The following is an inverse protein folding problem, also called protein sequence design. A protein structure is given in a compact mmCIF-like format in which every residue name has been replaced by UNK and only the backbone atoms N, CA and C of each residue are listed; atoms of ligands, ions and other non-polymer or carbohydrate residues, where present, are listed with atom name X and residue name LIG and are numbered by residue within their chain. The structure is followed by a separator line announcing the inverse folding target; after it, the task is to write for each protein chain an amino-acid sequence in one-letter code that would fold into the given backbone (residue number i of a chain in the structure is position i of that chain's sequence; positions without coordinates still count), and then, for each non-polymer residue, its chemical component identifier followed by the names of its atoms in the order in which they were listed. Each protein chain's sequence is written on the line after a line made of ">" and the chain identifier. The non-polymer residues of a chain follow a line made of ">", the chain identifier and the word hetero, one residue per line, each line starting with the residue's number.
data_IF_327503334161
#
_entry.id   IF_327503334161
#
_cell.length_a   1.000
_cell.length_b   1.000
_cell.length_c   1.000
_cell.angle_alpha   90.00
_cell.angle_beta   90.00
_cell.angle_gamma   90.00
#
_symmetry.space_group_name_H-M   'P 1'
#
loop_
_entity.id
_entity.type
_entity.pdbx_description
1 polymer ?
#
# COMPACT_ATOMS: atom_id res chain seq x y z
N UNK A 1 26.27 27.41 -2.66
CA UNK A 1 24.74 26.80 -1.54
C UNK A 1 24.14 25.42 -2.85
N UNK A 2 24.63 25.00 -2.74
CA UNK A 2 24.18 23.27 -3.61
C UNK A 2 23.01 23.07 -3.09
N UNK A 3 21.84 23.15 -4.16
CA UNK A 3 20.58 22.60 -3.41
C UNK A 3 21.01 20.57 -4.87
N UNK A 4 20.83 20.03 -3.80
CA UNK A 4 20.75 18.70 -4.28
C UNK A 4 19.40 18.69 -5.57
N UNK A 5 20.16 18.47 -6.96
CA UNK A 5 18.87 17.63 -7.68
C UNK A 5 18.35 17.31 -7.36
N UNK A 6 16.72 16.95 -7.74
CA UNK A 6 15.97 16.15 -7.27
C UNK A 6 16.31 14.49 -8.38
N UNK A 7 17.32 13.98 -7.87
CA UNK A 7 17.01 12.47 -7.95
C UNK A 7 15.97 12.04 -8.64
N UNK A 8 15.64 11.87 -9.88
CA UNK A 8 14.80 11.17 -10.26
C UNK A 8 14.91 10.24 -11.09
N UNK A 9 15.80 9.31 -10.18
CA UNK A 9 16.21 8.15 -10.89
C UNK A 9 15.18 6.98 -10.19
N UNK A 10 13.97 6.92 -10.78
CA UNK A 10 13.14 5.59 -10.64
C UNK A 10 13.53 5.08 -12.26
N UNK A 11 14.58 4.21 -11.96
CA UNK A 11 14.89 3.75 -13.11
C UNK A 11 14.40 2.64 -14.10
N UNK A 12 13.39 3.15 -14.48
CA UNK A 12 12.29 2.51 -15.34
C UNK A 12 11.16 1.41 -14.62
N UNK A 13 11.75 0.99 -13.45
CA UNK A 13 11.36 -0.05 -12.32
C UNK A 13 9.87 0.45 -12.21
N UNK A 14 8.69 -0.58 -12.44
CA UNK A 14 7.32 -0.60 -12.08
C UNK A 14 7.18 0.09 -10.29
N UNK A 15 6.43 -0.07 -9.46
CA UNK A 15 5.48 0.39 -8.64
C UNK A 15 6.02 -0.94 -7.77
N UNK A 16 5.95 -2.29 -9.00
CA UNK A 16 5.99 -3.88 -7.86
C UNK A 16 7.71 -3.82 -8.81
N UNK A 17 8.26 -3.36 -8.81
CA UNK A 17 10.04 -3.61 -9.07
C UNK A 17 10.60 -3.06 -7.69
N UNK A 18 9.75 -2.04 -6.99
CA UNK A 18 10.57 -1.21 -6.27
C UNK A 18 9.71 -1.78 -4.46
N UNK A 19 9.00 -2.38 -4.49
CA UNK A 19 7.85 -3.18 -3.49
C UNK A 19 9.29 -3.30 -2.02
N UNK A 20 8.72 -2.53 -1.39
CA UNK A 20 9.49 -3.56 -0.02
C UNK A 20 8.81 -4.65 0.58
N UNK A 21 7.84 -5.30 0.43
CA UNK A 21 6.93 -6.07 0.84
C UNK A 21 5.57 -5.99 -0.23
N UNK A 22 5.16 -7.26 -0.44
CA UNK A 22 4.32 -7.73 -1.16
C UNK A 22 3.46 -9.20 -0.92
N UNK A 23 2.02 -8.91 -0.84
CA UNK A 23 1.28 -10.13 -0.38
C UNK A 23 -0.01 -9.65 -0.96
N UNK A 24 -0.46 -11.29 -1.00
CA UNK A 24 -2.19 -11.64 -1.33
C UNK A 24 -2.82 -11.33 -0.33
N UNK A 25 -3.66 -10.63 -0.47
CA UNK A 25 -5.05 -10.39 0.65
C UNK A 25 -6.24 -10.90 -0.03
N UNK A 26 -7.18 -11.51 1.03
CA UNK A 26 -8.48 -11.50 0.57
C UNK A 26 -9.64 -11.00 1.42
N UNK A 27 -10.85 -10.82 1.25
CA UNK A 27 -12.12 -9.91 1.74
C UNK A 27 -12.20 -10.78 2.74
N UNK A 28 -12.45 -10.02 4.13
CA UNK A 28 -12.72 -10.64 4.96
C UNK A 28 -14.30 -10.68 5.34
N UNK A 29 -15.22 -10.01 4.39
CA UNK A 29 -16.47 -9.59 4.82
C UNK A 29 -16.85 -8.83 5.79
N UNK A 30 -16.27 -8.42 6.28
CA UNK A 30 -15.74 -6.67 7.17
C UNK A 30 -15.95 -5.42 6.56
N UNK A 31 -16.08 -4.55 6.79
CA UNK A 31 -16.15 -2.86 6.72
C UNK A 31 -15.02 -2.51 7.99
N UNK A 32 -13.95 -2.01 7.17
CA UNK A 32 -13.14 -1.64 7.53
C UNK A 32 -12.69 -0.09 8.51
N UNK A 33 -12.10 0.26 8.89
CA UNK A 33 -11.96 1.60 10.04
C UNK A 33 -12.49 2.75 8.72
N UNK A 34 -11.66 2.54 7.81
CA UNK A 34 -11.93 3.70 6.78
C UNK A 34 -13.13 3.96 6.25
N UNK A 35 -14.35 2.65 6.48
CA UNK A 35 -14.94 2.81 5.84
C UNK A 35 -15.68 1.88 4.69
N UNK A 36 -14.59 1.12 4.18
CA UNK A 36 -14.13 0.38 2.93
C UNK A 36 -14.63 -0.78 3.08
N UNK A 37 -14.36 -2.11 2.10
CA UNK A 37 -14.12 -3.54 2.76
C UNK A 37 -13.07 -3.71 2.61
N UNK A 38 -12.61 -4.23 4.19
CA UNK A 38 -11.46 -5.18 4.85
C UNK A 38 -11.11 -6.16 4.19
N UNK A 39 -9.68 -6.36 3.87
CA UNK A 39 -9.10 -7.19 3.28
C UNK A 39 -7.76 -7.63 4.42
N UNK A 40 -7.56 -8.96 4.66
CA UNK A 40 -6.32 -9.60 5.17
C UNK A 40 -5.81 -10.63 4.93
N UNK A 41 -4.61 -10.64 5.16
CA UNK A 41 -3.21 -11.99 4.56
C UNK A 41 -2.18 -11.69 4.94
N UNK A 42 -1.21 -12.27 5.24
CA UNK A 42 0.15 -12.54 5.28
C UNK A 42 0.94 -11.24 5.82
N UNK A 43 0.04 -10.80 7.68
CA UNK A 43 0.33 -9.89 8.16
C UNK A 43 -0.43 -8.34 7.74
N UNK A 44 -0.40 -8.30 6.61
CA UNK A 44 -1.45 -6.95 6.14
C UNK A 44 -2.84 -6.99 6.47
N UNK A 45 -3.43 -6.12 6.61
CA UNK A 45 -4.72 -5.61 7.00
C UNK A 45 -5.07 -4.16 5.93
N UNK A 46 -5.79 -4.34 4.87
CA UNK A 46 -5.94 -3.57 3.78
C UNK A 46 -7.41 -3.13 3.82
N UNK A 47 -8.19 -1.33 4.16
CA UNK A 47 -9.38 -1.41 3.53
C UNK A 47 -9.16 -0.94 2.20
N UNK A 48 -9.77 -1.64 1.47
CA UNK A 48 -9.42 -0.95 -0.26
C UNK A 48 -11.12 -0.77 -0.80
N UNK A 49 -10.81 0.77 -1.36
CA UNK A 49 -12.31 1.38 -2.42
C UNK A 49 -12.11 0.22 -3.89
N UNK A 50 -13.05 -0.79 -3.43
CA UNK A 50 -13.32 -1.69 -5.17
C UNK A 50 -13.89 -1.18 -5.97
N UNK A 51 -13.93 0.37 -6.29
CA UNK A 51 -13.94 0.62 -7.19
C UNK A 51 -13.15 1.11 -8.28
N UNK A 52 -11.96 1.87 -7.00
CA UNK A 52 -10.58 2.66 -7.78
C UNK A 52 -9.76 1.48 -7.52
N UNK A 53 -9.86 0.81 -6.87
CA UNK A 53 -8.27 -0.47 -5.98
C UNK A 53 -7.40 1.00 -4.87
N UNK A 54 -7.60 2.19 -4.83
CA UNK A 54 -7.31 2.80 -3.63
C UNK A 54 -7.01 1.91 -2.57
N UNK A 55 -6.16 2.16 -1.84
CA UNK A 55 -5.82 1.67 0.05
C UNK A 55 -6.00 2.90 0.46
N UNK A 56 -6.94 2.77 1.14
CA UNK A 56 -7.27 3.80 1.92
C UNK A 56 -6.90 3.71 3.64
N UNK A 57 -6.92 2.36 3.76
CA UNK A 57 -5.90 2.28 5.46
C UNK A 57 -5.54 0.98 4.93
N UNK A 58 -4.27 0.97 5.42
CA UNK A 58 -3.33 -0.12 5.77
C UNK A 58 -2.53 -0.29 7.35
N UNK A 59 -2.48 -1.81 7.87
CA UNK A 59 -1.52 -2.13 8.49
C UNK A 59 -0.46 -3.17 8.05
N UNK A 60 0.27 -3.22 8.66
CA UNK A 60 1.67 -4.31 8.84
C UNK A 60 1.87 -4.63 9.70
N UNK A 61 1.58 -6.14 9.93
CA UNK A 61 2.38 -6.87 11.09
C UNK A 61 1.37 -6.26 12.41
N UNK A 62 0.32 -5.20 12.17
CA UNK A 62 -0.76 -4.86 13.30
C UNK A 62 -0.04 -3.20 13.47
N UNK A 63 0.73 -2.82 12.63
CA UNK A 63 1.27 -1.23 12.71
C UNK A 63 0.98 -0.60 11.50
N UNK A 64 0.67 0.80 11.94
CA UNK A 64 0.64 1.78 10.89
C UNK A 64 1.77 1.77 9.86
N UNK A 65 1.83 2.19 8.56
CA UNK A 65 2.66 2.30 7.70
C UNK A 65 3.54 3.91 8.03
N UNK A 66 5.00 3.30 8.36
CA UNK A 66 5.52 4.76 8.12
C UNK A 66 5.35 5.53 7.42
N UNK A 67 5.84 7.20 7.65
CA UNK A 67 5.75 8.42 6.88
C UNK A 67 6.50 7.96 5.59
N UNK A 68 6.14 8.35 4.47
CA UNK A 68 6.58 8.34 3.17
C UNK A 68 6.57 6.83 2.47
N UNK A 69 6.07 5.95 3.14
CA UNK A 69 5.54 4.39 2.45
C UNK A 69 4.24 5.34 1.86
N UNK A 70 3.67 4.05 0.58
CA UNK A 70 2.64 3.81 0.46
C UNK A 70 2.38 2.68 -0.23
N UNK A 71 0.94 2.38 -0.02
CA UNK A 71 0.72 0.89 -0.42
C UNK A 71 -0.30 1.43 -2.03
N UNK A 72 -0.09 -0.06 -2.84
CA UNK A 72 -1.12 -0.14 -4.03
C UNK A 72 -1.75 -1.36 -4.37
N UNK A 73 -2.50 -1.63 -5.09
CA UNK A 73 -3.14 -2.79 -5.58
C UNK A 73 -2.19 -2.68 -6.45
N UNK A 74 -1.80 -4.22 -7.19
CA UNK A 74 -1.30 -4.73 -8.28
C UNK A 74 -2.07 -5.12 -9.30
N UNK A 75 -2.26 -5.43 -10.52
CA UNK A 75 -3.40 -6.27 -11.35
C UNK A 75 -2.80 -7.76 -11.55
#
# INVERSE_FOLDING_TARGET
>A
MLIPEHVEDRNGASAEDSAVRSAVVEATGETGASGYPRYAGNGIVADIDPRTRTVEAVLVDGAELDYGLTATVTS
#
